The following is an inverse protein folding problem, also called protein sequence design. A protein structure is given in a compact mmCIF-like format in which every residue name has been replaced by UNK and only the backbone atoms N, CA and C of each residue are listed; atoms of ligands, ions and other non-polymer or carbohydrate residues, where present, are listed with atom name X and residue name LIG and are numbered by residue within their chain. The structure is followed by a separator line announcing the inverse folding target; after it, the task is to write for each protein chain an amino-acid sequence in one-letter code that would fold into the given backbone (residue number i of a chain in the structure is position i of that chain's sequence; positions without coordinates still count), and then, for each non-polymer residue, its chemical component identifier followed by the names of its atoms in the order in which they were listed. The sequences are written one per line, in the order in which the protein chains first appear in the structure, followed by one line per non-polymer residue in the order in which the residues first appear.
data_IF_949219567868
#
_entry.id   IF_949219567868
#
_cell.length_a   1.000
_cell.length_b   1.000
_cell.length_c   1.000
_cell.angle_alpha   90.00
_cell.angle_beta   90.00
_cell.angle_gamma   90.00
#
_symmetry.space_group_name_H-M   'P 1'
#
loop_
_entity.id
_entity.type
_entity.pdbx_description
1 polymer ?
#
# COMPACT_ATOMS: atom_id res chain seq x y z
N UNK A 1 -66.13 -8.34 2.90
CA UNK A 1 -65.60 -6.70 2.36
C UNK A 1 -64.92 -6.32 3.69
N UNK A 2 -63.84 -5.99 3.32
CA UNK A 2 -62.98 -6.04 4.59
C UNK A 2 -61.78 -6.54 4.88
N UNK A 3 -60.48 -6.01 3.75
CA UNK A 3 -59.17 -6.48 4.14
C UNK A 3 -58.36 -5.82 5.14
N UNK A 4 -56.73 -6.47 5.25
CA UNK A 4 -56.06 -5.74 5.19
C UNK A 4 -55.01 -5.75 6.68
N UNK A 5 -54.06 -6.66 6.81
CA UNK A 5 -52.67 -6.61 6.79
C UNK A 5 -52.06 -5.28 7.20
N UNK A 6 -51.49 -5.06 8.35
CA UNK A 6 -50.91 -4.22 8.06
C UNK A 6 -50.36 -3.21 9.80
N UNK A 7 -48.74 -3.00 10.08
CA UNK A 7 -47.51 -3.31 8.96
C UNK A 7 -46.65 -3.28 10.96
N UNK A 8 -45.22 -3.74 10.33
CA UNK A 8 -44.48 -3.27 10.94
C UNK A 8 -43.90 -1.60 11.34
N UNK A 9 -43.93 -1.19 12.37
CA UNK A 9 -43.31 -0.04 12.09
C UNK A 9 -41.94 0.04 13.46
N UNK A 10 -41.29 -0.03 13.30
CA UNK A 10 -39.53 0.15 13.56
C UNK A 10 -39.77 1.51 14.22
N UNK A 11 -39.35 1.95 15.56
CA UNK A 11 -38.62 3.56 15.28
C UNK A 11 -38.61 4.05 14.70
N UNK A 12 -37.84 5.39 14.46
CA UNK A 12 -37.22 5.78 13.66
C UNK A 12 -35.77 6.22 14.46
N UNK A 13 -34.61 5.92 13.64
CA UNK A 13 -33.24 6.20 13.96
C UNK A 13 -33.42 7.47 13.05
N UNK A 14 -33.07 8.50 13.71
CA UNK A 14 -32.74 10.01 13.66
C UNK A 14 -31.29 10.14 14.18
N UNK A 15 -30.26 10.48 12.95
CA UNK A 15 -29.05 10.56 13.64
C UNK A 15 -28.47 10.70 12.60
N UNK A 16 -28.30 11.71 11.60
CA UNK A 16 -27.39 12.29 11.86
C UNK A 16 -26.24 12.61 11.28
N UNK A 17 -26.03 13.04 10.02
CA UNK A 17 -24.97 12.83 9.09
C UNK A 17 -24.49 13.95 9.63
N UNK A 18 -22.94 14.12 9.45
CA UNK A 18 -21.87 14.82 9.31
C UNK A 18 -20.63 13.93 10.04
N UNK A 19 -19.19 14.78 9.79
CA UNK A 19 -18.14 13.94 10.00
C UNK A 19 -17.86 12.73 9.34
N UNK A 20 -17.12 12.40 8.24
CA UNK A 20 -16.86 11.51 7.86
C UNK A 20 -15.92 12.45 6.84
N UNK A 21 -15.02 13.27 7.27
CA UNK A 21 -13.95 13.75 6.21
C UNK A 21 -13.28 12.87 5.61
N UNK A 22 -13.21 12.77 4.32
CA UNK A 22 -12.73 12.50 3.16
C UNK A 22 -10.96 12.36 3.79
N UNK A 23 -10.54 11.46 4.32
CA UNK A 23 -9.01 11.34 4.14
C UNK A 23 -8.76 10.95 2.76
N UNK A 24 -8.60 11.79 2.28
CA UNK A 24 -7.53 12.12 1.28
C UNK A 24 -6.14 12.16 2.05
N UNK A 25 -5.43 11.07 2.38
CA UNK A 25 -4.54 10.25 2.30
C UNK A 25 -3.96 9.36 1.11
N UNK A 26 -2.93 10.51 0.19
CA UNK A 26 -2.59 10.39 -0.57
C UNK A 26 -1.40 8.80 -0.04
N UNK A 27 -2.48 7.70 -0.21
CA UNK A 27 -1.83 6.46 -0.69
C UNK A 27 -0.81 6.44 -1.92
N UNK A 28 0.32 5.62 -1.51
CA UNK A 28 1.40 6.37 -2.36
C UNK A 28 0.91 5.42 -4.09
N UNK A 29 0.66 6.52 -4.87
CA UNK A 29 0.92 6.46 -6.04
C UNK A 29 1.21 4.89 -6.48
N UNK A 30 0.60 3.64 -6.44
CA UNK A 30 1.09 2.08 -6.55
C UNK A 30 1.43 1.96 -8.12
N UNK A 31 2.65 2.44 -8.87
CA UNK A 31 3.05 1.70 -9.81
C UNK A 31 2.65 2.79 -10.83
N UNK A 32 3.06 4.14 -10.73
CA UNK A 32 3.34 5.05 -11.56
C UNK A 32 5.07 5.16 -11.55
N UNK A 33 5.36 4.24 -12.19
CA UNK A 33 6.78 4.87 -12.70
C UNK A 33 7.17 6.22 -12.78
N UNK A 34 7.57 7.00 -12.35
CA UNK A 34 8.05 8.10 -12.24
C UNK A 34 8.47 8.13 -13.74
N UNK A 35 8.59 9.35 -14.80
CA UNK A 35 9.02 9.54 -16.19
C UNK A 35 10.62 9.83 -15.44
N UNK A 36 11.48 8.57 -16.11
CA UNK A 36 12.50 8.41 -16.08
C UNK A 36 13.27 7.01 -15.03
N UNK A 37 11.82 6.35 -14.53
CA UNK A 37 12.27 5.23 -13.70
C UNK A 37 12.88 4.28 -14.59
N UNK A 38 11.91 3.94 -15.71
CA UNK A 38 13.00 2.55 -16.78
C UNK A 38 14.35 2.72 -17.23
N UNK A 39 14.86 4.17 -17.14
CA UNK A 39 16.01 4.76 -17.83
C UNK A 39 17.24 4.32 -16.51
N UNK A 40 16.90 5.31 -15.50
CA UNK A 40 17.76 4.60 -14.04
C UNK A 40 17.69 2.61 -13.87
N UNK A 41 16.46 2.45 -14.23
CA UNK A 41 16.35 0.69 -14.13
C UNK A 41 17.55 0.46 -15.49
N UNK A 42 17.17 0.70 -16.65
CA UNK A 42 18.32 0.35 -17.50
C UNK A 42 19.56 0.50 -17.21
N UNK A 43 19.84 1.54 -16.45
CA UNK A 43 21.35 2.06 -16.03
C UNK A 43 21.92 1.08 -15.06
N UNK A 44 21.22 1.20 -13.86
CA UNK A 44 21.63 0.56 -12.90
C UNK A 44 21.22 -1.15 -13.47
N UNK A 45 21.28 -1.69 -14.53
CA UNK A 45 21.31 -3.06 -14.84
C UNK A 45 22.65 -3.35 -16.01
N UNK A 46 23.02 -2.29 -16.15
CA UNK A 46 24.05 -2.07 -16.99
C UNK A 46 25.47 -1.28 -16.01
N UNK A 47 25.33 -1.80 -14.31
CA UNK A 47 25.91 -1.53 -13.78
C UNK A 47 26.08 -0.10 -12.80
N UNK A 48 25.64 1.11 -13.19
CA UNK A 48 25.75 2.25 -12.79
C UNK A 48 25.14 2.28 -11.60
N UNK A 49 25.94 2.57 -10.17
CA UNK A 49 25.70 2.02 -9.31
C UNK A 49 25.02 3.84 -8.47
N UNK A 50 24.81 4.73 -9.33
CA UNK A 50 24.41 5.63 -8.84
C UNK A 50 22.91 6.07 -8.97
N UNK A 51 22.51 5.42 -10.60
CA UNK A 51 21.10 4.78 -10.61
C UNK A 51 20.67 3.91 -9.96
N UNK A 52 21.26 2.74 -9.36
CA UNK A 52 21.11 1.63 -8.48
C UNK A 52 20.67 2.44 -7.05
N UNK A 53 21.71 3.32 -6.73
CA UNK A 53 21.20 4.01 -5.47
C UNK A 53 20.33 4.79 -4.98
N UNK A 54 19.69 5.46 -6.39
CA UNK A 54 18.26 6.24 -6.72
C UNK A 54 16.96 5.26 -6.34
N UNK A 55 17.37 4.09 -6.92
CA UNK A 55 16.29 3.03 -7.37
C UNK A 55 16.15 2.53 -5.57
N UNK A 56 17.64 2.04 -5.03
CA UNK A 56 17.54 1.87 -3.66
C UNK A 56 16.43 2.76 -2.75
N UNK A 57 17.22 3.39 -2.73
CA UNK A 57 16.69 4.21 -1.53
C UNK A 57 14.94 5.62 -1.84
N UNK A 58 14.08 4.96 -3.12
CA UNK A 58 12.94 4.98 -3.34
C UNK A 58 12.15 3.69 -3.60
N UNK A 59 12.82 2.44 -3.18
CA UNK A 59 11.80 1.63 -3.15
C UNK A 59 11.89 0.52 -1.71
N UNK A 60 13.58 0.94 -0.84
CA UNK A 60 13.37 0.12 0.29
C UNK A 60 12.26 0.36 1.24
N UNK A 61 12.00 1.26 1.62
CA UNK A 61 10.97 1.57 2.20
C UNK A 61 9.17 0.67 2.10
N UNK A 62 8.98 0.64 0.67
CA UNK A 62 7.92 -0.33 0.27
C UNK A 62 8.32 -1.50 0.41
N UNK A 63 9.49 -1.91 -0.10
CA UNK A 63 10.19 -3.40 0.40
C UNK A 63 9.72 -3.33 1.72
N UNK A 64 10.67 -3.11 2.25
CA UNK A 64 10.48 -3.31 3.95
C UNK A 64 9.09 -3.33 4.62
N UNK A 65 7.59 -2.13 4.06
CA UNK A 65 6.58 -2.31 4.80
C UNK A 65 5.72 -3.55 4.03
N UNK A 66 6.07 -4.40 2.82
CA UNK A 66 5.62 -5.36 2.27
C UNK A 66 6.02 -6.48 3.11
N UNK A 67 7.48 -6.76 3.44
CA UNK A 67 7.96 -7.37 3.93
C UNK A 67 7.23 -7.62 5.81
N UNK A 68 7.41 -6.68 6.13
CA UNK A 68 7.13 -6.39 7.49
C UNK A 68 5.44 -7.10 7.40
N UNK A 69 4.13 -6.71 6.73
CA UNK A 69 3.00 -7.22 6.65
C UNK A 69 3.36 -8.85 6.38
N UNK A 70 4.17 -9.16 5.87
CA UNK A 70 4.64 -10.73 4.99
C UNK A 70 4.40 -11.74 6.27
N UNK A 71 5.72 -10.86 7.02
CA UNK A 71 6.18 -11.68 8.50
C UNK A 71 5.72 -11.69 9.54
N UNK A 72 4.51 -10.81 9.39
CA UNK A 72 3.92 -10.64 10.83
C UNK A 72 3.38 -11.79 11.47
N UNK A 73 3.72 -13.33 11.62
CA UNK A 73 3.21 -14.50 12.58
C UNK A 73 4.41 -15.23 12.10
N UNK A 74 5.53 -14.55 11.47
CA UNK A 74 6.86 -15.33 11.02
C UNK A 74 7.83 -14.68 12.29
N UNK A 75 9.04 -15.23 11.87
CA UNK A 75 10.71 -14.14 12.45
C UNK A 75 10.84 -13.10 11.87
N UNK A 76 10.61 -11.86 12.70
CA UNK A 76 10.64 -10.93 12.39
C UNK A 76 12.07 -10.19 12.34
N UNK A 77 13.19 -10.87 12.61
CA UNK A 77 14.53 -10.28 12.81
C UNK A 77 15.55 -10.91 11.63
N UNK A 78 14.84 -11.34 10.99
CA UNK A 78 14.98 -11.91 9.42
C UNK A 78 14.41 -10.89 8.44
N UNK A 79 13.71 -9.81 8.63
CA UNK A 79 13.29 -9.06 8.15
C UNK A 79 14.10 -7.93 7.16
N UNK A 80 15.22 -7.69 7.59
CA UNK A 80 16.12 -6.72 7.42
C UNK A 80 17.03 -7.48 6.29
N UNK A 81 17.31 -8.71 6.58
CA UNK A 81 17.62 -9.69 5.54
C UNK A 81 17.20 -9.78 4.40
N UNK A 82 15.86 -9.72 4.31
CA UNK A 82 15.29 -10.43 3.23
C UNK A 82 14.49 -8.66 2.42
N UNK A 83 15.00 -7.76 2.98
CA UNK A 83 14.67 -6.58 2.36
C UNK A 83 16.24 -6.65 1.24
N UNK A 84 17.55 -7.07 2.36
CA UNK A 84 18.69 -6.72 1.47
C UNK A 84 19.02 -7.65 0.08
N UNK A 85 18.69 -8.98 0.49
CA UNK A 85 18.73 -9.66 -0.47
C UNK A 85 17.77 -9.79 -1.80
N UNK A 86 16.74 -9.43 -1.45
CA UNK A 86 15.70 -8.72 -2.17
C UNK A 86 16.48 -7.45 -3.48
N UNK A 87 17.42 -6.69 -3.08
CA UNK A 87 18.17 -6.25 -3.81
C UNK A 87 19.25 -6.66 -4.26
N UNK A 88 19.92 -7.58 -3.70
CA UNK A 88 21.39 -8.12 -3.91
C UNK A 88 20.97 -9.04 -4.68
N UNK A 89 20.17 -9.77 -5.15
CA UNK A 89 19.25 -11.24 -6.18
C UNK A 89 19.43 -10.61 -7.61
N UNK A 90 19.63 -9.42 -7.49
CA UNK A 90 19.01 -8.75 -8.93
C UNK A 90 19.96 -8.30 -10.02
#
# INVERSE_FOLDING_TARGET
MGHHQGARHTPVRTGGGDTATASDHPGPARGATAPGGADLLHRAQHGDRLAFEHLYRRYVGNVQRYVIVRMRDSDRDAIPDLVQDTFCIA
#
